data_IF_208378490590
#
_entry.id   IF_208378490590
#
_cell.length_a   1.000
_cell.length_b   1.000
_cell.length_c   1.000
_cell.angle_alpha   90.00
_cell.angle_beta   90.00
_cell.angle_gamma   90.00
#
_symmetry.space_group_name_H-M   'P 1'
#
loop_
_entity.id
_entity.type
_entity.pdbx_description
1 polymer ?
#
# COMPACT_ATOMS: atom_id res chain seq x y z
N UNK A 1 17.24 16.25 7.32
CA UNK A 1 15.38 15.71 7.06
C UNK A 1 15.56 14.35 7.26
N UNK A 2 15.35 13.09 7.97
CA UNK A 2 15.49 11.82 7.11
C UNK A 2 14.07 11.51 6.55
N UNK A 3 13.99 12.00 5.20
CA UNK A 3 12.82 10.70 4.72
C UNK A 3 12.96 9.50 5.19
N UNK A 4 11.02 9.19 5.23
CA UNK A 4 10.45 7.91 5.86
C UNK A 4 10.67 7.40 4.50
N UNK A 5 11.85 6.92 4.71
CA UNK A 5 11.94 5.36 3.39
C UNK A 5 10.78 4.82 3.20
N UNK A 6 9.82 5.62 2.45
CA UNK A 6 8.67 5.13 1.63
C UNK A 6 8.92 3.70 1.46
N UNK A 7 8.10 2.67 2.47
CA UNK A 7 8.49 1.22 2.44
C UNK A 7 8.17 0.51 1.41
N UNK A 8 8.56 0.06 0.59
CA UNK A 8 8.30 -0.53 -0.90
C UNK A 8 6.78 -1.21 -0.55
N UNK A 9 5.59 -1.19 -1.56
CA UNK A 9 4.43 -1.58 -0.96
C UNK A 9 4.23 -3.05 -0.89
N UNK A 10 5.01 -3.84 -1.67
CA UNK A 10 5.61 -4.88 -1.73
C UNK A 10 5.85 -5.48 -0.62
N UNK A 11 7.15 -4.43 0.17
CA UNK A 11 7.70 -5.21 1.72
C UNK A 11 6.33 -4.85 2.78
N UNK A 12 5.66 -3.54 2.45
CA UNK A 12 4.42 -3.64 3.29
C UNK A 12 3.56 -4.92 3.27
N UNK A 13 2.84 -5.59 1.89
CA UNK A 13 2.59 -6.72 2.18
C UNK A 13 2.92 -7.94 2.68
N UNK A 14 3.87 -8.02 2.34
CA UNK A 14 5.11 -8.98 2.65
C UNK A 14 5.03 -8.86 4.63
N UNK A 15 4.79 -8.22 4.83
CA UNK A 15 4.87 -7.76 6.24
C UNK A 15 3.08 -8.67 7.04
N UNK A 16 2.72 -7.54 5.96
CA UNK A 16 0.32 -7.73 6.48
C UNK A 16 0.75 -9.16 6.54
N UNK A 17 1.40 -10.33 5.19
CA UNK A 17 1.03 -11.43 4.62
C UNK A 17 1.58 -12.12 6.22
N UNK A 18 2.99 -12.33 6.90
CA UNK A 18 3.35 -12.68 8.10
C UNK A 18 2.88 -12.29 9.20
N UNK A 19 2.42 -11.35 9.47
CA UNK A 19 1.25 -10.96 10.54
C UNK A 19 0.15 -11.86 10.26
N UNK A 20 -0.36 -12.48 9.29
CA UNK A 20 -1.59 -13.19 9.02
C UNK A 20 -1.10 -14.60 9.34
N UNK A 21 0.44 -15.07 8.89
CA UNK A 21 0.97 -16.41 9.24
C UNK A 21 0.73 -16.62 10.64
N UNK A 22 1.41 -15.56 11.95
CA UNK A 22 1.61 -15.39 13.16
C UNK A 22 -0.17 -15.60 13.44
N UNK A 23 -1.06 -15.09 13.33
CA UNK A 23 -2.68 -14.55 13.53
C UNK A 23 -3.04 -16.21 13.44
N UNK A 24 -2.29 -17.03 12.80
CA UNK A 24 -3.11 -18.44 12.62
C UNK A 24 -2.28 -19.12 13.24
N UNK A 25 -0.95 -19.02 13.38
CA UNK A 25 -0.17 -19.89 14.15
C UNK A 25 -0.63 -19.80 15.84
N UNK A 26 -1.36 -18.38 16.46
CA UNK A 26 -1.50 -18.50 17.62
C UNK A 26 -2.78 -19.24 17.91
N UNK A 27 -3.52 -19.34 16.78
CA UNK A 27 -4.91 -20.15 16.59
C UNK A 27 -4.57 -21.80 17.45
N UNK A 28 -3.43 -22.59 16.92
CA UNK A 28 -2.85 -23.58 16.85
C UNK A 28 -1.90 -23.77 17.72
N UNK A 29 -1.91 -22.78 19.33
CA UNK A 29 -1.01 -22.52 19.97
C UNK A 29 -1.54 -23.53 21.24
N UNK A 30 -1.29 -24.04 22.12
CA UNK A 30 -1.47 -25.06 23.32
C UNK A 30 -2.34 -23.78 24.56
N UNK A 31 -1.80 -22.68 24.38
CA UNK A 31 -2.55 -21.61 25.36
C UNK A 31 -3.91 -21.41 25.52
N UNK A 32 -4.28 -21.34 26.41
CA UNK A 32 -5.76 -20.98 26.61
C UNK A 32 -6.54 -20.27 25.86
N UNK A 33 -7.77 -20.35 25.58
CA UNK A 33 -8.33 -19.80 24.57
C UNK A 33 -8.77 -18.21 24.39
N UNK A 34 -8.22 -17.59 25.64
CA UNK A 34 -8.47 -16.13 25.69
C UNK A 34 -7.32 -15.65 25.27
N UNK A 35 -5.83 -16.29 25.43
CA UNK A 35 -4.67 -15.95 24.83
C UNK A 35 -4.41 -16.14 23.67
N UNK A 36 -5.00 -17.41 22.88
CA UNK A 36 -4.81 -17.18 21.00
C UNK A 36 -5.70 -16.37 20.98
N UNK A 37 -7.19 -15.63 21.56
CA UNK A 37 -7.67 -14.61 20.38
C UNK A 37 -7.50 -13.63 20.66
N UNK A 38 -6.74 -13.39 22.09
CA UNK A 38 -5.74 -11.69 22.16
C UNK A 38 -4.70 -11.77 20.73
N UNK A 39 -3.95 -13.09 21.03
CA UNK A 39 -2.45 -12.85 20.16
C UNK A 39 -2.72 -13.04 18.59
N UNK A 40 -3.83 -13.52 18.42
CA UNK A 40 -4.90 -13.40 17.12
C UNK A 40 -5.05 -12.20 16.55
N UNK A 41 -6.22 -11.70 17.68
CA UNK A 41 -6.38 -10.24 17.48
C UNK A 41 -5.42 -8.62 17.33
N UNK A 42 -4.75 -8.99 17.77
CA UNK A 42 -3.18 -8.19 17.81
C UNK A 42 -2.63 -7.98 16.41
N UNK A 43 -2.50 -9.31 16.29
CA UNK A 43 -1.61 -9.92 15.12
C UNK A 43 -2.94 -9.30 13.60
N UNK A 44 -4.04 -9.50 13.71
CA UNK A 44 -5.08 -9.43 12.68
C UNK A 44 -4.94 -7.87 12.75
N UNK A 45 -4.44 -7.11 13.80
CA UNK A 45 -5.17 -5.82 14.09
C UNK A 45 -3.89 -5.03 13.16
N UNK A 46 -2.45 -5.50 13.51
CA UNK A 46 -1.48 -4.73 12.83
C UNK A 46 -1.41 -5.41 11.38
N UNK A 47 -1.81 -6.64 10.90
CA UNK A 47 -2.29 -7.00 9.74
C UNK A 47 -2.90 -5.56 8.91
N UNK A 48 -4.52 -5.44 9.34
CA UNK A 48 -5.27 -4.48 8.78
C UNK A 48 -4.81 -3.25 8.35
N UNK A 49 -4.50 -3.20 9.86
CA UNK A 49 -3.29 -1.02 9.64
C UNK A 49 -2.30 -1.15 8.70
N UNK A 50 -1.52 -2.19 8.22
CA UNK A 50 -0.57 -2.34 7.14
C UNK A 50 -1.42 -2.62 5.74
N UNK A 51 -2.49 -3.35 5.54
CA UNK A 51 -3.00 -3.18 4.71
C UNK A 51 -3.52 -2.23 4.58
N UNK A 52 -4.46 -1.19 4.81
CA UNK A 52 -4.86 0.00 4.87
C UNK A 52 -3.49 1.02 4.45
N UNK A 53 -2.68 0.93 5.25
CA UNK A 53 -0.80 1.58 4.97
C UNK A 53 -0.73 0.91 2.95
N UNK A 54 -0.70 0.34 3.04
CA UNK A 54 -0.81 0.04 1.63
C UNK A 54 -1.55 0.33 0.55
N UNK A 55 -2.94 0.15 0.51
CA UNK A 55 -3.97 0.88 0.21
C UNK A 55 -3.94 2.22 -0.19
N UNK A 56 -3.11 2.83 1.24
CA UNK A 56 -3.12 4.02 1.04
C UNK A 56 -1.99 4.56 -0.10
N UNK A 57 -0.80 3.97 -0.54
CA UNK A 57 0.20 3.57 -1.72
C UNK A 57 -0.43 2.63 -2.71
N UNK A 58 -0.97 2.77 -3.32
CA UNK A 58 -1.51 2.34 -4.44
C UNK A 58 -0.33 2.96 -5.64
N UNK A 59 0.01 1.39 -6.09
CA UNK A 59 1.04 1.47 -7.39
C UNK A 59 0.37 0.76 -8.70
N UNK A 60 0.63 2.17 -9.80
CA UNK A 60 -0.42 1.69 -10.64
C UNK A 60 0.18 2.16 -11.65
N UNK A 61 0.21 1.46 -12.79
CA UNK A 61 1.28 1.60 -14.54
C UNK A 61 -0.11 2.61 -15.23
N UNK A 62 -0.82 2.94 -14.23
CA UNK A 62 -1.77 3.32 -15.64
C UNK A 62 -1.89 4.92 -14.87
N UNK A 63 -1.79 5.62 -15.82
CA UNK A 63 -1.71 7.68 -15.29
C UNK A 63 -3.53 8.02 -15.05
N UNK A 64 -4.33 7.42 -15.80
CA UNK A 64 -5.24 8.14 -15.14
C UNK A 64 -5.78 7.13 -13.95
N UNK A 65 -5.74 6.26 -13.73
CA UNK A 65 -5.81 5.76 -12.57
C UNK A 65 -5.38 6.35 -11.20
N UNK A 66 -4.11 7.05 -11.25
CA UNK A 66 -3.29 8.15 -10.58
C UNK A 66 -3.97 8.76 -10.50
N UNK A 67 -4.11 9.94 -11.38
CA UNK A 67 -5.13 11.08 -11.23
C UNK A 67 -6.72 11.19 -10.10
N UNK A 68 -7.20 9.93 -10.48
CA UNK A 68 -8.15 9.38 -9.84
C UNK A 68 -7.88 9.37 -8.46
N UNK A 69 -6.98 8.90 -8.29
CA UNK A 69 -6.91 8.88 -6.51
C UNK A 69 -6.13 10.19 -5.96
N UNK A 70 -5.40 11.20 -6.73
CA UNK A 70 -5.28 12.38 -6.20
C UNK A 70 -5.88 13.30 -5.05
N UNK A 71 -7.14 13.65 -5.65
CA UNK A 71 -8.06 13.91 -4.64
C UNK A 71 -8.68 13.52 -3.69
N UNK A 72 -8.26 12.07 -3.22
CA UNK A 72 -8.61 11.58 -2.01
C UNK A 72 -7.54 11.52 -1.32
N UNK A 73 -6.31 12.24 -1.50
CA UNK A 73 -5.23 12.12 -0.57
C UNK A 73 -4.62 11.38 -0.85
N UNK A 74 -4.26 10.33 -1.04
CA UNK A 74 -3.55 8.76 -1.29
C UNK A 74 -2.29 9.02 -2.00
N UNK A 75 -1.16 8.72 -1.72
CA UNK A 75 0.41 8.96 -2.25
C UNK A 75 0.04 7.76 -3.40
N UNK A 76 0.64 8.33 -4.77
CA UNK A 76 0.38 7.52 -5.59
C UNK A 76 2.23 7.15 -6.02
N UNK A 77 2.16 5.40 -5.94
CA UNK A 77 3.29 5.15 -7.15
C UNK A 77 3.30 4.79 -8.22
N UNK A 78 3.90 5.37 -9.09
CA UNK A 78 4.03 4.93 -10.76
C UNK A 78 5.05 3.74 -10.77
N UNK A 79 4.15 2.46 -11.31
CA UNK A 79 4.92 1.43 -11.59
C UNK A 79 5.38 1.59 -13.19
N UNK A 80 6.94 1.67 -13.09
CA UNK A 80 7.10 1.29 -14.56
C UNK A 80 8.11 0.11 -14.59
N UNK A 81 8.18 -0.68 -15.79
CA UNK A 81 9.38 -1.49 -15.64
C UNK A 81 10.47 -0.94 -16.24
N UNK A 82 10.64 0.51 -16.88
CA UNK A 82 12.08 0.97 -17.14
C UNK A 82 11.74 2.64 -16.91
N UNK A 83 13.03 3.20 -17.25
CA UNK A 83 13.10 5.02 -16.79
C UNK A 83 12.40 5.45 -18.49
N UNK A 84 11.81 4.86 -19.33
CA UNK A 84 11.59 5.78 -20.71
C UNK A 84 9.95 5.64 -20.07
N UNK A 85 9.13 4.47 -19.80
CA UNK A 85 8.08 4.25 -18.91
C UNK A 85 8.27 5.15 -18.42
N UNK A 86 8.13 4.79 -17.41
CA UNK A 86 8.47 6.20 -16.39
C UNK A 86 7.99 7.43 -16.49
N UNK A 87 9.30 7.86 -17.71
CA UNK A 87 8.95 9.53 -17.82
C UNK A 87 7.81 9.47 -19.32
N UNK A 88 7.30 8.74 -19.64
CA UNK A 88 6.06 8.89 -20.57
C UNK A 88 5.15 8.72 -19.32
N UNK A 89 4.49 8.45 -18.38
CA UNK A 89 3.74 8.00 -17.25
C UNK A 89 3.62 9.72 -16.58
N UNK A 90 5.23 10.34 -16.15
CA UNK A 90 4.96 11.64 -15.71
C UNK A 90 4.12 12.67 -16.67
N UNK A 91 4.89 12.44 -18.26
CA UNK A 91 4.70 13.09 -19.04
C UNK A 91 3.07 13.33 -19.65
N UNK A 92 2.55 11.81 -19.38
CA UNK A 92 0.80 12.15 -19.36
C UNK A 92 0.30 12.56 -18.20
N UNK A 93 0.72 12.48 -17.03
CA UNK A 93 -0.20 12.77 -15.97
C UNK A 93 0.39 14.39 -16.05
N UNK A 94 1.31 14.90 -16.29
CA UNK A 94 1.47 16.28 -16.34
C UNK A 94 0.36 17.04 -17.83
N UNK A 95 -0.14 16.35 -18.50
CA UNK A 95 -0.48 16.64 -19.47
C UNK A 95 -2.19 17.24 -19.33
N UNK A 96 -2.56 15.79 -18.79
CA UNK A 96 -4.09 15.43 -18.12
C UNK A 96 -4.31 17.23 -17.24
N UNK A 97 -3.40 16.77 -16.19
CA UNK A 97 -3.06 18.42 -15.21
C UNK A 97 -3.60 19.62 -16.23
N UNK A 98 -2.91 19.52 -17.01
CA UNK A 98 -3.34 21.05 -17.90
C UNK A 98 -4.40 20.83 -18.55
N UNK A 99 -5.24 19.83 -18.90
CA UNK A 99 -6.08 20.06 -19.51
C UNK A 99 -7.50 20.20 -18.74
N UNK A 100 -7.32 19.11 -16.97
CA UNK A 100 -8.49 19.77 -16.55
C UNK A 100 -8.32 21.17 -15.92
N UNK A 101 -7.33 22.20 -15.64
CA UNK A 101 -7.24 23.20 -15.53
C UNK A 101 -7.87 24.22 -16.29
N UNK A 102 -7.82 23.73 -17.92
CA UNK A 102 -8.54 24.60 -18.85
C UNK A 102 -10.20 24.48 -19.73
N UNK A 103 -10.60 23.54 -18.98
CA UNK A 103 -12.04 22.70 -18.78
C UNK A 103 -12.70 23.40 -17.43
#
# INVERSE_FOLDING_TARGET
MKHPNALNPSAIQQHAAALKARAFAALHADSSLSVRLARYNVAMAKARELEAQAEQCQATSDASQALAWLPGGYRVRIRAANLREHLEHVRSLTLEAQEVSHA
#
